data_IF_327287051657
#
_entry.id   IF_327287051657
#
_cell.length_a   1.000
_cell.length_b   1.000
_cell.length_c   1.000
_cell.angle_alpha   90.00
_cell.angle_beta   90.00
_cell.angle_gamma   90.00
#
_symmetry.space_group_name_H-M   'P 1'
#
loop_
_entity.id
_entity.type
_entity.pdbx_description
1 polymer ?
#
# COMPACT_ATOMS: atom_id res chain seq x y z
N UNK A 1 19.77 17.25 25.06
CA UNK A 1 19.66 17.44 23.75
C UNK A 1 19.65 15.65 23.16
N UNK A 2 18.58 15.48 22.60
CA UNK A 2 18.30 13.81 21.84
C UNK A 2 19.01 13.78 20.47
N UNK A 3 19.95 12.60 20.12
CA UNK A 3 20.71 12.03 19.00
C UNK A 3 20.01 10.65 18.76
N UNK A 4 20.20 10.12 17.62
CA UNK A 4 19.27 9.14 16.87
C UNK A 4 21.00 8.19 16.06
N UNK A 5 21.12 7.33 16.15
CA UNK A 5 22.22 6.42 15.56
C UNK A 5 21.27 5.46 15.50
N UNK A 6 21.93 5.07 13.70
CA UNK A 6 21.40 3.82 13.11
C UNK A 6 22.42 2.76 13.45
N UNK A 7 21.91 1.63 14.33
CA UNK A 7 22.67 0.29 14.95
C UNK A 7 22.87 -0.58 14.45
N UNK A 8 23.36 -1.51 13.97
CA UNK A 8 23.16 -3.01 13.52
C UNK A 8 22.51 -3.98 15.23
N UNK A 9 22.85 -3.39 16.31
CA UNK A 9 22.78 -4.37 17.30
C UNK A 9 21.82 -3.22 18.13
N UNK A 10 21.65 -3.59 19.76
CA UNK A 10 20.73 -3.07 20.50
C UNK A 10 21.47 -2.47 21.84
N UNK A 11 22.30 -1.80 21.05
CA UNK A 11 24.12 -1.81 22.79
C UNK A 11 25.14 -0.62 21.83
N UNK A 12 25.89 -0.15 22.28
CA UNK A 12 26.38 1.41 22.05
C UNK A 12 28.16 0.79 21.94
N UNK A 13 27.67 -0.82 21.69
CA UNK A 13 29.20 -1.18 20.87
C UNK A 13 29.05 -1.51 19.90
N UNK A 14 27.69 -1.37 19.24
CA UNK A 14 27.26 -1.98 18.01
C UNK A 14 28.01 -0.94 16.82
N UNK A 15 28.38 -1.65 16.20
CA UNK A 15 28.52 -0.75 14.49
C UNK A 15 27.52 0.45 14.29
N UNK A 16 27.37 1.57 13.45
CA UNK A 16 27.02 2.03 12.87
C UNK A 16 26.40 1.65 11.49
N UNK A 17 24.93 1.25 11.35
CA UNK A 17 24.50 0.89 10.02
C UNK A 17 24.43 1.48 9.10
N UNK A 18 24.26 1.18 8.15
CA UNK A 18 24.91 1.88 6.36
C UNK A 18 23.67 1.98 6.27
N UNK A 19 22.38 1.94 6.85
CA UNK A 19 20.99 2.91 5.65
C UNK A 19 20.07 3.32 6.62
N UNK A 20 19.92 4.42 7.16
CA UNK A 20 18.77 4.12 8.32
C UNK A 20 17.53 4.27 8.18
N UNK A 21 16.72 3.71 7.37
CA UNK A 21 15.46 3.60 6.95
C UNK A 21 15.34 2.14 7.20
N UNK A 22 16.18 1.37 7.12
CA UNK A 22 16.36 0.03 7.06
C UNK A 22 17.55 -0.61 8.65
N UNK A 23 17.85 0.42 9.27
CA UNK A 23 18.47 -0.25 10.03
C UNK A 23 18.43 -1.33 11.06
N UNK A 24 18.52 -2.09 11.28
CA UNK A 24 17.78 -3.15 12.50
C UNK A 24 17.58 -2.21 14.03
N UNK A 25 18.05 -1.77 14.48
CA UNK A 25 17.85 -0.12 15.51
C UNK A 25 18.25 1.31 15.28
N UNK A 26 17.54 1.80 15.99
CA UNK A 26 17.66 3.28 16.06
C UNK A 26 18.10 2.94 17.62
N UNK A 27 19.13 3.43 17.98
CA UNK A 27 19.73 4.18 19.58
C UNK A 27 19.28 5.52 20.08
N UNK A 28 18.73 6.11 20.68
CA UNK A 28 18.01 6.71 20.77
C UNK A 28 19.47 7.54 22.32
N UNK A 29 20.04 8.82 21.93
CA UNK A 29 20.83 8.84 23.28
C UNK A 29 20.97 10.46 23.58
N UNK A 30 20.65 10.49 24.88
CA UNK A 30 20.86 12.13 25.42
C UNK A 30 22.29 12.16 25.87
N UNK A 31 22.86 13.47 25.02
CA UNK A 31 24.00 13.94 24.98
C UNK A 31 24.70 14.55 26.47
N UNK A 32 23.30 15.41 27.27
CA UNK A 32 23.86 15.44 28.64
C UNK A 32 23.76 14.17 29.80
N UNK A 33 22.89 13.75 29.85
CA UNK A 33 22.59 12.16 30.70
C UNK A 33 23.84 11.25 30.29
N UNK A 34 24.38 11.04 29.05
CA UNK A 34 24.82 9.64 28.40
C UNK A 34 23.67 8.49 28.22
N UNK A 35 22.41 8.43 29.11
CA UNK A 35 21.17 7.67 29.01
C UNK A 35 21.09 7.38 27.44
N UNK A 36 20.90 5.80 27.19
CA UNK A 36 20.69 5.58 25.88
C UNK A 36 19.63 4.49 26.06
N UNK A 37 18.30 4.62 24.69
CA UNK A 37 17.26 4.12 24.67
C UNK A 37 17.39 3.11 23.29
N UNK A 38 17.65 1.89 23.20
CA UNK A 38 18.07 1.22 22.05
C UNK A 38 16.82 1.03 21.61
N UNK A 39 16.01 1.40 20.50
CA UNK A 39 14.87 1.00 20.12
C UNK A 39 14.73 0.02 18.37
N UNK A 40 13.75 -0.78 18.62
CA UNK A 40 13.78 -1.54 17.33
C UNK A 40 13.58 -1.04 16.78
N UNK A 41 13.73 -0.33 15.01
CA UNK A 41 13.37 0.43 14.14
C UNK A 41 12.40 -0.73 12.92
N UNK A 42 10.91 0.22 13.12
CA UNK A 42 9.83 -0.39 12.79
C UNK A 42 9.94 -0.31 11.19
N UNK A 43 10.81 0.27 10.92
CA UNK A 43 11.48 0.09 9.06
C UNK A 43 12.24 -0.89 8.72
N UNK A 44 13.06 -1.44 9.94
CA UNK A 44 13.93 -2.73 9.71
C UNK A 44 13.29 -3.83 8.79
N UNK A 45 12.22 -3.80 8.61
CA UNK A 45 11.58 -4.66 7.78
C UNK A 45 11.65 -4.00 6.39
N UNK A 46 12.06 -5.06 5.20
CA UNK A 46 12.07 -4.37 3.93
C UNK A 46 10.34 -4.32 2.89
N UNK A 47 9.71 -3.59 3.92
CA UNK A 47 8.02 -3.30 3.14
C UNK A 47 7.85 -1.54 2.80
N UNK A 48 7.37 -1.79 1.77
CA UNK A 48 7.43 -0.24 1.27
C UNK A 48 6.66 0.39 2.95
N UNK A 49 7.69 1.75 2.93
CA UNK A 49 7.61 3.01 3.35
C UNK A 49 8.11 2.33 4.83
N UNK A 50 9.41 1.72 4.89
CA UNK A 50 10.09 1.57 5.73
C UNK A 50 10.65 3.04 6.10
N UNK A 51 11.27 3.55 5.34
CA UNK A 51 12.00 4.60 5.49
C UNK A 51 11.23 5.78 6.35
N UNK A 52 9.88 5.75 6.04
CA UNK A 52 8.75 6.64 6.14
C UNK A 52 8.55 6.18 8.14
N UNK A 53 8.71 5.27 8.33
CA UNK A 53 7.98 4.26 9.46
C UNK A 53 9.60 5.42 10.52
N UNK A 54 10.64 4.65 10.33
CA UNK A 54 11.88 5.29 10.70
C UNK A 54 11.90 6.61 11.11
N UNK A 55 11.10 7.38 10.11
CA UNK A 55 10.93 8.98 10.14
C UNK A 55 10.30 9.20 11.44
N UNK A 56 9.41 8.56 11.32
CA UNK A 56 7.98 9.06 12.48
C UNK A 56 8.12 8.71 13.10
N UNK A 57 9.45 7.46 13.54
CA UNK A 57 9.81 7.35 15.13
C UNK A 57 10.54 8.14 15.40
N UNK A 58 11.59 8.68 14.64
CA UNK A 58 12.40 9.57 15.15
C UNK A 58 11.83 10.66 15.49
N UNK A 59 11.08 11.43 15.47
CA UNK A 59 10.08 12.16 15.54
C UNK A 59 9.55 12.47 16.67
N UNK A 60 8.69 11.31 16.48
CA UNK A 60 7.59 10.78 18.27
C UNK A 60 8.68 10.65 19.70
N UNK A 61 10.26 10.20 19.52
CA UNK A 61 11.07 10.30 19.93
C UNK A 61 11.95 11.80 20.69
N UNK A 62 11.16 12.42 19.71
CA UNK A 62 12.04 14.28 19.94
C UNK A 62 13.55 13.86 19.79
N UNK A 63 13.92 13.32 18.30
CA UNK A 63 14.97 13.38 17.95
C UNK A 63 15.31 14.90 17.53
N UNK A 64 16.64 15.27 17.61
CA UNK A 64 17.22 16.44 17.14
C UNK A 64 18.05 16.46 15.74
N UNK A 65 18.76 15.15 16.70
CA UNK A 65 19.81 14.93 15.24
C UNK A 65 20.46 13.22 14.93
N UNK A 66 19.88 13.47 13.42
CA UNK A 66 20.39 11.36 13.40
C UNK A 66 21.44 11.52 12.98
N UNK A 67 22.36 10.52 13.26
CA UNK A 67 23.69 10.50 12.75
C UNK A 67 24.13 8.82 12.19
N UNK A 68 24.11 8.54 10.81
CA UNK A 68 23.84 7.44 9.77
C UNK A 68 24.90 7.10 8.80
N UNK A 69 25.58 5.97 8.08
CA UNK A 69 25.96 6.09 7.32
C UNK A 69 25.64 6.50 5.90
N UNK A 70 24.11 5.84 5.58
CA UNK A 70 23.70 6.02 4.50
C UNK A 70 21.99 6.64 4.25
N UNK A 71 21.45 7.98 4.03
CA UNK A 71 20.50 8.18 4.02
C UNK A 71 19.90 8.88 2.96
N UNK A 72 18.42 8.34 2.08
CA UNK A 72 18.07 8.70 0.61
C UNK A 72 17.24 9.75 0.94
N UNK A 73 17.69 10.36 -0.68
CA UNK A 73 17.14 11.69 -0.68
C UNK A 73 15.56 12.22 0.05
N UNK A 74 15.09 11.04 -0.35
CA UNK A 74 13.19 10.94 0.59
C UNK A 74 13.16 10.99 2.06
N UNK A 75 13.91 10.00 2.76
CA UNK A 75 14.11 10.62 4.40
C UNK A 75 14.85 12.05 4.69
N UNK A 76 15.71 11.97 4.08
CA UNK A 76 16.62 13.45 4.15
C UNK A 76 15.58 14.24 4.67
N UNK A 77 14.69 14.19 3.14
CA UNK A 77 14.13 15.66 3.12
C UNK A 77 12.84 15.64 4.23
N UNK A 78 12.21 14.47 4.56
CA UNK A 78 11.31 14.56 5.78
C UNK A 78 11.86 14.58 7.31
N UNK A 79 13.08 14.23 7.34
CA UNK A 79 13.83 14.94 8.61
C UNK A 79 14.29 16.34 8.54
N UNK A 80 14.55 16.44 7.16
CA UNK A 80 15.13 18.28 7.47
C UNK A 80 13.98 18.97 7.46
N UNK A 81 12.67 18.87 6.87
CA UNK A 81 11.63 19.22 6.85
C UNK A 81 10.71 19.24 8.37
N UNK A 82 11.27 18.44 9.53
CA UNK A 82 10.72 18.18 10.83
C UNK A 82 11.99 19.25 11.28
N UNK A 83 12.76 20.17 11.34
CA UNK A 83 13.97 20.37 11.74
C UNK A 83 14.81 19.03 12.47
N UNK A 84 15.16 18.16 12.03
CA UNK A 84 15.93 17.72 12.68
C UNK A 84 17.22 17.30 11.51
N UNK A 85 18.52 17.74 12.03
CA UNK A 85 19.63 17.24 11.01
C UNK A 85 20.10 16.25 11.00
N UNK A 86 20.52 15.91 10.00
CA UNK A 86 20.94 14.79 9.09
C UNK A 86 22.28 15.01 8.94
N UNK A 87 23.22 14.18 9.43
CA UNK A 87 24.87 14.01 8.84
C UNK A 87 24.88 12.49 8.53
N UNK A 88 25.61 12.30 8.01
CA UNK A 88 25.64 11.19 6.74
C UNK A 88 27.30 10.61 6.47
N UNK A 89 27.38 9.62 6.39
CA UNK A 89 28.63 9.18 5.92
C UNK A 89 29.26 8.72 7.27
N UNK A 90 28.58 8.46 8.34
CA UNK A 90 29.01 8.10 9.44
C UNK A 90 29.28 6.44 9.76
N UNK A 91 30.48 6.06 9.65
CA UNK A 91 30.52 4.80 10.20
C UNK A 91 31.96 4.68 11.54
N UNK A 92 31.90 3.53 11.97
CA UNK A 92 32.73 3.10 13.22
C UNK A 92 31.64 2.70 14.13
N UNK A 93 32.42 2.69 15.56
CA UNK A 93 30.99 2.09 16.56
C UNK A 93 30.31 3.06 17.02
N UNK A 94 28.68 2.97 17.59
CA UNK A 94 28.49 3.89 18.12
C UNK A 94 29.17 4.63 19.01
N UNK A 95 29.47 4.18 19.87
CA UNK A 95 30.17 4.59 21.25
C UNK A 95 31.45 6.04 21.07
N UNK A 96 32.29 5.76 19.65
CA UNK A 96 32.80 6.01 19.41
C UNK A 96 32.20 7.60 18.60
N UNK A 97 31.42 7.27 17.88
CA UNK A 97 30.61 8.31 17.02
C UNK A 97 29.66 9.21 17.52
N UNK A 98 29.56 8.92 19.28
CA UNK A 98 28.74 9.69 19.82
C UNK A 98 29.65 10.85 20.78
N UNK A 99 31.01 10.43 21.06
CA UNK A 99 32.45 10.96 21.69
C UNK A 99 32.68 11.82 20.36
N UNK A 100 32.59 11.40 19.61
CA UNK A 100 33.37 12.24 18.36
C UNK A 100 32.41 13.44 17.42
N UNK A 101 31.19 12.86 18.14
CA UNK A 101 29.78 14.02 17.79
C UNK A 101 29.81 15.07 18.83
N UNK A 102 30.34 15.12 20.35
CA UNK A 102 30.18 15.88 21.53
C UNK A 102 31.61 16.60 21.38
N UNK A 103 32.55 15.94 20.91
CA UNK A 103 33.49 16.96 20.03
C UNK A 103 33.91 17.82 19.30
N UNK A 104 33.23 18.05 18.38
CA UNK A 104 32.21 19.12 17.61
C UNK A 104 33.19 18.25 16.17
N UNK A 105 33.49 16.99 16.29
CA UNK A 105 34.38 16.24 14.71
C UNK A 105 33.26 16.45 13.67
N UNK A 106 32.04 16.04 13.99
CA UNK A 106 31.59 16.24 12.61
C UNK A 106 31.31 18.23 12.24
N UNK A 107 32.05 18.40 11.73
CA UNK A 107 31.82 19.74 11.52
C UNK A 107 30.69 20.07 10.78
N UNK A 108 30.52 21.70 10.00
CA UNK A 108 29.54 22.25 9.59
C UNK A 108 29.38 21.61 8.16
N UNK A 109 30.57 20.97 7.78
CA UNK A 109 30.65 20.29 6.45
C UNK A 109 29.97 19.05 6.51
N UNK A 110 30.22 18.40 7.18
CA UNK A 110 29.06 17.16 7.30
C UNK A 110 27.85 17.14 7.48
N UNK A 111 27.14 18.00 7.90
CA UNK A 111 25.84 18.28 7.76
C UNK A 111 25.48 18.59 6.05
N UNK A 112 26.03 17.49 5.21
CA UNK A 112 25.38 17.41 4.03
C UNK A 112 23.87 18.46 3.93
N UNK A 113 24.06 19.46 3.57
CA UNK A 113 23.26 20.50 2.40
C UNK A 113 23.06 19.61 1.43
N UNK A 114 21.60 19.12 1.32
CA UNK A 114 21.42 17.57 0.62
C UNK A 114 22.26 17.69 -0.63
N UNK A 115 22.99 17.06 -1.19
CA UNK A 115 23.29 17.15 -2.25
C UNK A 115 22.49 18.02 -3.63
N UNK A 116 22.76 19.12 -3.60
CA UNK A 116 22.25 20.25 -4.49
C UNK A 116 22.97 19.78 -5.75
N UNK A 117 23.09 18.33 -6.31
CA UNK A 117 23.32 17.61 -7.03
C UNK A 117 21.91 17.66 -8.42
N UNK A 118 21.37 18.71 -8.94
CA UNK A 118 21.29 18.57 -10.10
C UNK A 118 19.77 18.03 -10.07
N UNK A 119 18.31 17.97 -9.94
CA UNK A 119 17.01 18.14 -9.98
C UNK A 119 17.07 19.21 -11.41
N UNK A 120 18.18 19.20 -12.37
CA UNK A 120 17.88 19.74 -13.51
C UNK A 120 17.07 19.03 -14.55
N UNK A 121 16.03 19.19 -14.54
CA UNK A 121 15.06 18.12 -15.13
C UNK A 121 15.02 18.15 -16.87
N UNK A 122 16.36 18.13 -17.37
CA UNK A 122 16.47 17.88 -19.01
C UNK A 122 15.87 16.30 -18.64
N UNK A 123 14.15 16.54 -19.86
CA UNK A 123 13.85 15.28 -20.36
C UNK A 123 14.75 14.62 -21.17
N UNK A 124 15.86 13.75 -21.10
CA UNK A 124 16.81 13.20 -22.01
C UNK A 124 15.84 12.45 -22.99
N UNK A 125 16.05 12.50 -23.69
CA UNK A 125 15.74 11.49 -25.10
C UNK A 125 15.53 9.36 -24.19
N UNK A 126 16.92 9.48 -23.34
CA UNK A 126 16.92 8.50 -22.96
C UNK A 126 16.33 7.81 -21.51
N UNK A 127 15.87 9.31 -21.10
CA UNK A 127 14.74 8.72 -20.01
C UNK A 127 13.93 8.83 -20.45
N UNK A 128 13.32 9.10 -21.40
CA UNK A 128 12.06 9.17 -22.59
C UNK A 128 11.77 7.51 -22.47
N UNK A 129 12.75 7.16 -23.39
CA UNK A 129 12.77 6.00 -24.05
C UNK A 129 12.93 4.49 -22.85
N UNK A 130 13.44 4.56 -21.73
CA UNK A 130 13.37 3.47 -20.79
C UNK A 130 12.15 3.79 -19.99
N UNK A 131 11.64 5.01 -19.82
CA UNK A 131 10.32 5.28 -19.57
C UNK A 131 9.02 4.58 -20.59
N UNK A 132 9.20 4.50 -21.34
CA UNK A 132 8.23 4.29 -22.26
C UNK A 132 8.93 2.79 -22.58
N UNK A 133 10.33 2.52 -22.69
CA UNK A 133 9.97 0.53 -22.23
C UNK A 133 9.35 0.15 -21.12
N UNK A 134 9.19 1.08 -19.94
CA UNK A 134 8.86 0.75 -18.60
C UNK A 134 7.47 0.29 -18.59
N UNK A 135 7.12 1.48 -19.19
CA UNK A 135 5.28 1.61 -19.51
C UNK A 135 4.68 0.24 -21.17
N UNK A 136 5.36 0.32 -21.61
CA UNK A 136 5.21 -0.78 -22.70
C UNK A 136 5.60 -2.25 -22.13
N UNK A 137 6.56 -2.27 -21.29
CA UNK A 137 6.41 -3.53 -20.57
C UNK A 137 5.23 -3.65 -19.60
N UNK A 138 4.85 -2.73 -18.54
CA UNK A 138 3.73 -2.92 -17.75
C UNK A 138 2.66 -3.36 -18.53
N UNK A 139 2.35 -2.27 -19.65
CA UNK A 139 1.11 -3.04 -20.70
C UNK A 139 1.26 -4.13 -20.85
N UNK A 140 2.49 -4.75 -21.65
CA UNK A 140 2.71 -6.35 -22.22
C UNK A 140 2.50 -7.46 -20.70
N UNK A 141 2.48 -7.16 -19.73
CA UNK A 141 2.35 -7.78 -18.59
C UNK A 141 0.80 -7.98 -18.35
N UNK A 142 -0.05 -6.61 -18.81
CA UNK A 142 -1.47 -6.97 -18.32
C UNK A 142 -2.26 -7.53 -19.69
N UNK A 143 -1.45 -7.90 -20.90
CA UNK A 143 -1.88 -8.43 -21.70
C UNK A 143 -2.52 -9.84 -21.50
N UNK A 144 -1.81 -10.61 -21.22
CA UNK A 144 -2.23 -12.31 -20.76
C UNK A 144 -3.61 -12.36 -20.02
N UNK A 145 -3.22 -11.36 -18.80
CA UNK A 145 -4.70 -11.14 -18.12
C UNK A 145 -5.99 -10.79 -18.99
N UNK A 146 -6.37 -9.51 -19.88
CA UNK A 146 -7.14 -9.61 -20.95
C UNK A 146 -7.42 -9.90 -21.75
N UNK A 147 -6.80 -11.27 -22.62
CA UNK A 147 -6.89 -11.82 -22.89
C UNK A 147 -7.35 -13.61 -22.63
N UNK A 148 -7.00 -13.50 -21.37
CA UNK A 148 -7.59 -14.39 -20.70
C UNK A 148 -8.99 -14.31 -19.93
N UNK A 149 -9.55 -12.97 -19.14
CA UNK A 149 -11.10 -12.52 -19.54
C UNK A 149 -11.81 -12.57 -20.63
N UNK A 150 -11.21 -11.77 -21.66
CA UNK A 150 -11.80 -11.94 -22.78
C UNK A 150 -12.24 -13.49 -23.04
N UNK A 151 -11.35 -14.63 -23.23
CA UNK A 151 -11.36 -15.61 -23.56
C UNK A 151 -12.89 -16.37 -22.65
N UNK A 152 -12.50 -15.82 -21.54
CA UNK A 152 -13.35 -16.42 -20.46
C UNK A 152 -14.80 -15.57 -20.84
N UNK A 153 -15.30 -14.80 -21.40
CA UNK A 153 -16.24 -14.25 -21.35
C UNK A 153 -17.02 -14.55 -22.67
N UNK A 154 -16.03 -15.24 -23.87
CA UNK A 154 -16.41 -15.46 -24.99
C UNK A 154 -16.74 -17.11 -25.02
N UNK A 155 -16.20 -17.87 -23.76
CA UNK A 155 -16.64 -18.98 -23.06
C UNK A 155 -17.99 -18.98 -22.65
N UNK A 156 -18.25 -17.93 -21.48
CA UNK A 156 -19.37 -17.78 -20.89
C UNK A 156 -20.65 -17.32 -22.20
N UNK A 157 -20.27 -16.93 -22.96
CA UNK A 157 -21.71 -16.11 -24.01
C UNK A 157 -21.81 -17.91 -24.88
N UNK A 158 -20.68 -18.86 -25.09
CA UNK A 158 -20.75 -19.81 -25.76
C UNK A 158 -21.78 -20.78 -24.39
N UNK A 159 -21.33 -21.32 -23.53
CA UNK A 159 -21.90 -21.73 -22.71
C UNK A 159 -23.15 -21.95 -21.94
N UNK A 160 -23.16 -20.22 -21.86
CA UNK A 160 -23.92 -19.86 -20.42
C UNK A 160 -25.14 -19.00 -22.02
N UNK A 161 -26.33 -20.14 -21.77
CA UNK A 161 -27.38 -19.45 -22.67
C UNK A 161 -28.91 -18.21 -21.59
N UNK A 162 -28.96 -17.92 -22.64
CA UNK A 162 -30.03 -16.84 -21.65
C UNK A 162 -30.95 -17.40 -20.94
N UNK A 163 -31.47 -18.73 -21.54
CA UNK A 163 -32.16 -19.69 -20.98
C UNK A 163 -31.84 -19.92 -19.85
N UNK A 164 -30.49 -19.99 -18.85
CA UNK A 164 -29.85 -20.70 -17.72
C UNK A 164 -30.19 -19.45 -17.18
N UNK A 165 -29.61 -17.93 -17.32
CA UNK A 165 -29.63 -17.03 -16.61
C UNK A 165 -31.07 -16.71 -16.28
N UNK A 166 -32.03 -16.38 -17.59
CA UNK A 166 -33.57 -16.26 -17.17
C UNK A 166 -34.25 -17.32 -15.91
N UNK A 167 -33.68 -18.49 -15.80
CA UNK A 167 -33.90 -19.35 -14.52
C UNK A 167 -33.26 -19.23 -13.25
N UNK A 168 -32.52 -18.02 -13.21
CA UNK A 168 -31.98 -17.44 -12.15
C UNK A 168 -32.32 -15.86 -11.81
N UNK A 169 -32.56 -15.30 -12.54
CA UNK A 169 -32.82 -13.88 -12.70
C UNK A 169 -34.24 -13.77 -13.35
N UNK A 170 -35.26 -13.96 -12.97
CA UNK A 170 -36.39 -14.57 -13.13
C UNK A 170 -37.03 -12.96 -13.26
N UNK A 171 -35.96 -11.66 -13.17
CA UNK A 171 -36.81 -10.12 -13.31
C UNK A 171 -37.64 -9.47 -12.76
N UNK A 172 -37.48 -10.17 -11.18
CA UNK A 172 -38.34 -9.14 -10.19
C UNK A 172 -36.57 -8.68 -9.34
N UNK A 173 -37.05 -7.32 -9.29
CA UNK A 173 -35.97 -6.59 -8.31
C UNK A 173 -34.86 -6.87 -7.33
N UNK A 174 -35.86 -7.65 -6.53
CA UNK A 174 -34.98 -8.02 -4.84
C UNK A 174 -34.40 -9.52 -4.97
N UNK A 175 -34.77 -10.23 -5.56
CA UNK A 175 -34.35 -11.84 -6.29
C UNK A 175 -33.65 -11.43 -6.80
N UNK A 176 -33.22 -10.57 -7.95
CA UNK A 176 -32.03 -10.53 -8.97
C UNK A 176 -31.47 -9.95 -8.35
N UNK A 177 -31.24 -8.95 -7.28
CA UNK A 177 -30.31 -8.19 -6.19
C UNK A 177 -29.97 -9.36 -5.44
N UNK A 178 -30.42 -9.24 -4.65
CA UNK A 178 -30.06 -10.98 -3.88
C UNK A 178 -29.41 -12.41 -4.59
N UNK A 179 -29.25 -12.70 -5.62
CA UNK A 179 -29.13 -13.89 -6.58
C UNK A 179 -27.71 -13.09 -6.94
N UNK A 180 -27.60 -12.01 -7.57
CA UNK A 180 -26.55 -11.05 -8.08
C UNK A 180 -25.21 -11.11 -6.58
N UNK A 181 -25.95 -10.33 -5.38
CA UNK A 181 -25.64 -10.24 -4.63
C UNK A 181 -24.24 -11.61 -3.83
N UNK A 182 -24.70 -12.95 -4.14
CA UNK A 182 -24.77 -14.33 -3.99
C UNK A 182 -23.30 -14.67 -4.56
N UNK A 183 -23.73 -14.15 -5.64
CA UNK A 183 -22.55 -14.81 -6.86
C UNK A 183 -21.01 -14.08 -6.51
N UNK A 184 -21.96 -12.47 -6.52
CA UNK A 184 -20.60 -11.23 -6.60
C UNK A 184 -19.76 -11.35 -5.21
N UNK A 185 -20.69 -12.31 -4.00
CA UNK A 185 -19.44 -12.69 -3.03
C UNK A 185 -18.46 -13.61 -2.96
N UNK A 186 -19.01 -14.93 -4.26
CA UNK A 186 -18.04 -16.20 -3.88
C UNK A 186 -16.96 -15.71 -5.45
N UNK A 187 -17.09 -14.42 -6.11
CA UNK A 187 -15.82 -14.28 -7.20
C UNK A 187 -15.48 -13.65 -6.07
N UNK A 188 -13.61 -13.56 -6.71
CA UNK A 188 -13.10 -12.59 -6.22
C UNK A 188 -12.02 -12.33 -6.88
N UNK A 189 -11.16 -11.37 -7.14
CA UNK A 189 -10.26 -10.90 -8.13
C UNK A 189 -9.67 -9.37 -8.01
N UNK A 190 -9.50 -9.00 -9.13
CA UNK A 190 -9.11 -7.49 -9.34
C UNK A 190 -10.65 -6.91 -9.84
N UNK A 191 -11.03 -6.24 -9.07
CA UNK A 191 -12.33 -5.06 -9.21
C UNK A 191 -12.49 -4.91 -10.70
N UNK A 192 -11.56 -4.46 -11.98
CA UNK A 192 -11.57 -3.78 -12.86
C UNK A 192 -12.70 -5.09 -13.52
N UNK A 193 -12.30 -6.45 -13.31
CA UNK A 193 -12.81 -7.65 -13.92
C UNK A 193 -14.30 -7.64 -13.80
N UNK A 194 -14.87 -7.08 -12.41
CA UNK A 194 -16.25 -7.31 -12.19
C UNK A 194 -17.16 -6.25 -13.08
N UNK A 195 -16.33 -4.99 -13.31
CA UNK A 195 -17.14 -4.31 -14.89
C UNK A 195 -16.93 -5.35 -15.91
N UNK A 196 -16.03 -5.82 -16.32
CA UNK A 196 -16.26 -6.67 -17.91
C UNK A 196 -17.13 -7.51 -17.56
N UNK A 197 -17.42 -8.99 -16.48
CA UNK A 197 -18.52 -9.24 -16.13
C UNK A 197 -19.97 -8.34 -16.49
N UNK A 198 -20.17 -7.54 -15.58
CA UNK A 198 -21.14 -7.04 -15.25
C UNK A 198 -21.33 -6.34 -16.86
N UNK A 199 -20.55 -5.81 -18.23
CA UNK A 199 -21.19 -5.71 -19.21
C UNK A 199 -21.60 -6.93 -19.61
N UNK A 200 -21.14 -8.16 -19.72
CA UNK A 200 -21.59 -9.39 -20.23
C UNK A 200 -22.90 -9.61 -19.78
N UNK A 201 -23.09 -9.42 -18.31
CA UNK A 201 -24.42 -9.62 -17.87
C UNK A 201 -25.31 -8.98 -18.50
N UNK A 202 -25.11 -7.40 -18.21
CA UNK A 202 -26.33 -6.90 -19.18
C UNK A 202 -26.41 -6.72 -20.88
N UNK A 203 -25.60 -7.34 -21.35
CA UNK A 203 -25.39 -7.75 -22.91
C UNK A 203 -26.48 -8.64 -22.84
N UNK A 204 -26.75 -9.62 -22.02
CA UNK A 204 -27.74 -10.81 -21.82
C UNK A 204 -29.28 -10.83 -21.31
N UNK A 205 -29.23 -9.21 -21.11
CA UNK A 205 -30.68 -8.66 -20.60
C UNK A 205 -30.79 -9.08 -19.01
N UNK A 206 -29.30 -9.13 -17.84
CA UNK A 206 -29.86 -9.06 -16.83
C UNK A 206 -30.31 -7.63 -16.19
N UNK A 207 -30.82 -7.62 -15.63
CA UNK A 207 -31.14 -6.23 -14.18
C UNK A 207 -29.88 -5.82 -14.04
N UNK A 208 -30.04 -4.06 -14.37
CA UNK A 208 -28.92 -3.26 -13.56
C UNK A 208 -29.02 -3.50 -12.13
N UNK A 209 -29.67 -3.76 -11.91
CA UNK A 209 -29.81 -3.84 -9.82
C UNK A 209 -29.18 -4.95 -9.96
N UNK A 210 -28.77 -6.32 -10.60
CA UNK A 210 -28.48 -7.86 -10.16
C UNK A 210 -26.83 -7.11 -10.68
N UNK A 211 -26.39 -6.87 -12.02
CA UNK A 211 -25.27 -6.74 -11.87
C UNK A 211 -24.46 -5.64 -10.96
N UNK A 212 -25.35 -4.36 -10.72
CA UNK A 212 -24.55 -3.19 -9.65
C UNK A 212 -24.45 -4.19 -8.26
N UNK A 213 -25.29 -5.20 -7.37
CA UNK A 213 -25.27 -6.04 -6.59
C UNK A 213 -23.57 -6.89 -6.72
N UNK A 214 -23.34 -7.43 -7.62
CA UNK A 214 -22.73 -8.43 -8.09
C UNK A 214 -21.34 -7.54 -8.33
N UNK A 215 -20.68 -6.65 -8.61
CA UNK A 215 -20.19 -5.81 -8.80
C UNK A 215 -19.86 -5.03 -6.93
N UNK A 216 -20.67 -4.61 -6.45
CA UNK A 216 -20.69 -4.05 -4.69
C UNK A 216 -20.05 -5.25 -3.87
N UNK A 217 -20.98 -6.21 -4.15
CA UNK A 217 -20.33 -7.78 -3.26
C UNK A 217 -19.06 -8.58 -3.20
N UNK A 218 -18.67 -8.02 -5.12
CA UNK A 218 -16.96 -8.75 -5.25
C UNK A 218 -16.11 -8.18 -4.79
N UNK A 219 -16.01 -6.57 -4.59
CA UNK A 219 -15.40 -6.05 -3.57
C UNK A 219 -15.50 -5.98 -1.90
N UNK A 220 -16.13 -6.17 -1.65
CA UNK A 220 -17.21 -5.83 0.27
C UNK A 220 -16.91 -6.99 0.42
N UNK A 221 -17.94 -7.95 0.31
CA UNK A 221 -17.78 -9.56 0.75
C UNK A 221 -16.55 -10.78 1.24
N UNK A 222 -15.82 -10.36 -0.11
CA UNK A 222 -14.56 -11.25 0.10
C UNK A 222 -14.45 -12.60 1.00
N UNK A 223 -15.44 -13.39 0.31
CA UNK A 223 -15.26 -14.93 0.86
C UNK A 223 -14.40 -15.55 0.20
N UNK A 224 -13.55 -15.38 -0.56
CA UNK A 224 -11.97 -15.65 -0.59
C UNK A 224 -11.46 -15.39 0.65
N UNK A 225 -11.26 -14.41 1.09
CA UNK A 225 -10.17 -13.57 1.75
C UNK A 225 -10.25 -13.97 3.17
N UNK A 226 -11.94 -14.99 3.41
CA UNK A 226 -12.41 -15.19 5.14
C UNK A 226 -11.19 -16.00 5.24
N UNK A 227 -10.48 -17.20 5.37
CA UNK A 227 -9.56 -17.77 6.05
C UNK A 227 -8.57 -16.93 6.35
N UNK A 228 -7.74 -15.91 5.21
CA UNK A 228 -7.04 -15.26 5.96
C UNK A 228 -7.56 -14.31 7.17
N UNK A 229 -8.57 -13.77 7.04
CA UNK A 229 -9.16 -12.93 7.17
C UNK A 229 -9.14 -13.38 9.22
N UNK A 230 -9.65 -14.54 8.99
CA UNK A 230 -9.88 -15.26 10.40
C UNK A 230 -8.72 -15.79 10.98
N UNK A 231 -8.18 -16.15 10.10
CA UNK A 231 -6.40 -16.36 10.75
C UNK A 231 -5.95 -14.88 11.74
N UNK A 232 -6.18 -13.72 11.08
CA UNK A 232 -5.96 -12.56 11.29
C UNK A 232 -6.56 -11.88 12.39
N UNK A 233 -8.01 -11.94 12.31
CA UNK A 233 -8.86 -10.91 13.76
C UNK A 233 -9.82 -11.82 13.97
N UNK A 234 -10.04 -13.23 13.44
CA UNK A 234 -11.07 -14.03 14.53
C UNK A 234 -12.11 -14.12 13.92
N UNK A 235 -12.69 -15.06 14.04
CA UNK A 235 -14.10 -15.76 13.66
C UNK A 235 -15.21 -14.88 13.88
N UNK A 236 -14.96 -14.50 15.13
CA UNK A 236 -16.52 -13.62 14.77
C UNK A 236 -16.43 -12.24 13.93
N UNK A 237 -15.36 -11.78 14.24
CA UNK A 237 -15.01 -10.94 13.47
C UNK A 237 -15.25 -10.32 12.00
N UNK A 238 -14.72 -11.52 11.20
CA UNK A 238 -14.86 -12.23 10.45
C UNK A 238 -16.02 -12.18 9.29
N UNK A 239 -17.14 -12.88 10.02
CA UNK A 239 -18.20 -13.60 9.81
C UNK A 239 -19.43 -12.28 10.05
N UNK A 240 -19.11 -11.77 11.47
CA UNK A 240 -19.89 -10.44 11.30
C UNK A 240 -19.86 -9.20 10.25
N UNK A 241 -18.28 -9.24 9.82
CA UNK A 241 -17.77 -8.14 8.79
C UNK A 241 -18.76 -8.35 7.51
N UNK A 242 -18.15 -9.86 6.77
CA UNK A 242 -18.71 -10.38 5.49
C UNK A 242 -20.62 -10.30 5.57
N UNK A 243 -20.92 -10.99 6.50
CA UNK A 243 -22.38 -10.90 6.56
C UNK A 243 -23.04 -9.34 6.98
N UNK A 244 -22.50 -8.20 7.27
CA UNK A 244 -22.64 -6.97 7.90
C UNK A 244 -22.55 -6.32 6.09
N UNK A 245 -21.36 -6.46 5.71
CA UNK A 245 -20.90 -6.09 3.82
C UNK A 245 -22.41 -6.63 3.07
N UNK A 246 -23.01 -7.62 3.32
CA UNK A 246 -23.85 -8.33 2.12
C UNK A 246 -25.03 -8.35 2.29
N UNK A 247 -25.42 -7.72 3.94
CA UNK A 247 -26.31 -7.22 3.87
C UNK A 247 -26.61 -5.72 3.10
N UNK A 248 -25.53 -5.09 3.99
CA UNK A 248 -25.52 -3.70 2.73
C UNK A 248 -25.58 -3.66 2.00
N UNK A 249 -25.23 -4.46 1.10
CA UNK A 249 -25.01 -4.30 -0.84
C UNK A 249 -26.19 -4.28 -1.28
N UNK A 250 -27.26 -4.99 -0.50
CA UNK A 250 -28.58 -5.14 -1.13
C UNK A 250 -29.24 -3.88 -1.18
N UNK A 251 -29.13 -3.31 -0.07
CA UNK A 251 -29.74 -1.57 -0.11
C UNK A 251 -29.25 -0.42 -1.00
N UNK A 252 -27.70 -0.55 -1.35
CA UNK A 252 -26.53 0.06 -1.65
C UNK A 252 -26.79 0.02 -3.39
N UNK A 253 -26.98 -1.28 -3.69
CA UNK A 253 -26.96 -1.34 -5.58
C UNK A 253 -28.62 -0.84 -5.48
N UNK A 254 -29.78 -1.36 -4.98
CA UNK A 254 -31.01 -0.36 -5.17
C UNK A 254 -30.91 0.79 -5.25
N UNK A 255 -30.63 1.47 -4.16
CA UNK A 255 -30.73 3.14 -4.19
C UNK A 255 -29.93 3.46 -4.99
N UNK A 256 -28.56 2.66 -5.50
CA UNK A 256 -27.56 3.40 -6.50
C UNK A 256 -28.05 3.42 -8.23
N UNK A 257 -28.71 2.05 -8.41
CA UNK A 257 -29.62 2.26 -9.67
C UNK A 257 -30.93 2.99 -9.39
N UNK A 258 -31.71 3.26 -8.44
CA UNK A 258 -33.13 3.82 -8.66
C UNK A 258 -32.18 5.49 -8.56
N UNK A 259 -30.58 6.34 -7.95
CA UNK A 259 -30.46 7.43 -8.04
C UNK A 259 -30.29 7.49 -9.83
N UNK A 260 -29.24 6.29 -10.40
CA UNK A 260 -29.00 6.78 -11.66
C UNK A 260 -30.20 6.71 -12.50
N UNK A 261 -31.39 6.15 -12.81
CA UNK A 261 -32.74 6.34 -13.36
C UNK A 261 -33.46 7.61 -12.83
N UNK A 262 -33.09 8.07 -11.71
CA UNK A 262 -33.78 9.49 -11.54
C UNK A 262 -32.99 10.41 -12.48
N UNK A 263 -31.31 10.18 -12.39
CA UNK A 263 -30.52 11.29 -13.41
C UNK A 263 -31.02 10.91 -14.67
N UNK A 264 -30.95 9.89 -15.32
CA UNK A 264 -31.06 9.30 -16.68
C UNK A 264 -32.08 9.65 -17.17
N UNK A 265 -33.82 9.82 -16.67
CA UNK A 265 -34.91 9.75 -16.88
C UNK A 265 -35.42 8.51 -17.29
#
# INVERSE_FOLDING_TARGET
>A
MKIAISAERADLASKVAHRFGLSPYLLVVDTETMDFKALANPGATSRPGAGIRAVAFAIGEGVEVVLTGYCSPAVYNQLASNGIKVITDVSGMVKEVIEKYKAGGFGRDLAVEGEKGQASHYINRRILVKALKSSARQFANILPILTGVILCIGLFNAFVSKEALALIFTGNVVLDTLWGACFGSILAGNPINSYVIGAALLNHGISLFAVTAVIVTWVTVGLVQLPAEIASLGLRFALVRSASCLVLAIPVAILTVMILNFIIG
#
